data_IF_824922387201
#
_entry.id   IF_824922387201
#
_cell.length_a   1.000
_cell.length_b   1.000
_cell.length_c   1.000
_cell.angle_alpha   90.00
_cell.angle_beta   90.00
_cell.angle_gamma   90.00
#
_symmetry.space_group_name_H-M   'P 1'
#
loop_
_entity.id
_entity.type
_entity.pdbx_description
1 polymer ?
#
# COMPACT_ATOMS: atom_id res chain seq x y z
N UNK A 1 73.57 6.27 10.52
CA UNK A 1 72.69 5.61 11.30
C UNK A 1 71.32 6.31 11.18
N UNK A 2 70.13 6.65 9.69
CA UNK A 2 69.97 5.68 8.78
C UNK A 2 69.35 4.42 9.25
N UNK A 3 68.55 4.26 9.74
CA UNK A 3 67.21 3.70 8.61
C UNK A 3 65.71 4.05 9.38
N UNK A 4 64.91 4.51 8.95
CA UNK A 4 63.72 4.12 8.51
C UNK A 4 62.24 2.92 9.18
N UNK A 5 61.27 3.94 9.81
CA UNK A 5 60.37 4.03 9.13
C UNK A 5 59.84 3.07 7.83
N UNK A 6 59.36 1.69 8.22
CA UNK A 6 58.02 1.23 7.67
C UNK A 6 57.88 0.15 8.50
N UNK A 7 56.03 0.24 8.45
CA UNK A 7 55.52 -0.71 8.95
C UNK A 7 54.21 -0.09 9.43
N UNK A 8 53.86 0.63 8.53
CA UNK A 8 52.15 0.57 8.25
C UNK A 8 51.47 0.01 6.94
N UNK A 9 51.39 -1.22 7.26
CA UNK A 9 50.04 -1.71 6.22
C UNK A 9 49.77 -3.37 6.79
N UNK A 10 48.70 -3.72 6.40
CA UNK A 10 48.00 -4.78 6.46
C UNK A 10 47.34 -5.19 7.76
N UNK A 11 46.10 -4.42 8.06
CA UNK A 11 44.86 -5.69 8.56
C UNK A 11 43.67 -4.52 8.04
N UNK A 12 43.85 -4.05 6.67
CA UNK A 12 42.41 -3.58 6.27
C UNK A 12 41.65 -4.81 6.16
N UNK A 13 41.27 -5.84 6.59
CA UNK A 13 40.22 -6.65 5.77
C UNK A 13 38.97 -5.81 5.54
N UNK A 14 39.00 -6.46 4.55
CA UNK A 14 38.30 -5.86 2.53
C UNK A 14 37.04 -6.76 2.64
N UNK A 15 36.09 -6.19 3.73
CA UNK A 15 34.23 -7.10 3.21
C UNK A 15 34.45 -6.01 1.84
N UNK A 16 34.64 -6.99 0.83
CA UNK A 16 33.89 -6.77 -0.78
C UNK A 16 31.95 -6.69 -0.24
N UNK A 17 31.34 -5.74 -0.10
CA UNK A 17 30.10 -6.47 -0.26
C UNK A 17 29.89 -6.62 -1.70
N UNK A 18 29.12 -7.48 -2.04
CA UNK A 18 28.62 -7.85 -3.36
C UNK A 18 27.84 -7.43 -4.04
N UNK A 19 27.78 -6.62 -5.45
CA UNK A 19 27.50 -5.59 -6.15
C UNK A 19 26.26 -6.12 -7.02
N UNK A 20 25.41 -7.03 -6.09
CA UNK A 20 24.53 -8.12 -6.91
C UNK A 20 23.44 -7.86 -6.29
N UNK A 21 22.27 -6.22 -6.53
CA UNK A 21 20.86 -6.55 -6.01
C UNK A 21 20.39 -5.16 -6.96
N UNK A 22 21.08 -4.75 -8.09
CA UNK A 22 20.39 -4.22 -8.96
C UNK A 22 20.19 -4.56 -10.01
N UNK A 23 20.62 -5.67 -11.07
CA UNK A 23 20.20 -6.60 -12.24
C UNK A 23 19.20 -7.15 -12.40
N UNK A 24 19.15 -7.97 -10.84
CA UNK A 24 17.44 -9.12 -10.80
C UNK A 24 16.30 -8.39 -10.91
N UNK A 25 16.27 -6.94 -9.92
CA UNK A 25 15.14 -6.67 -10.05
C UNK A 25 14.71 -6.27 -11.48
N UNK A 26 15.27 -6.04 -12.85
CA UNK A 26 14.86 -5.85 -13.82
C UNK A 26 14.43 -6.60 -14.67
N UNK A 27 15.03 -8.08 -14.43
CA UNK A 27 14.94 -9.31 -15.13
C UNK A 27 13.19 -9.95 -14.44
N UNK A 28 12.97 -9.58 -13.35
CA UNK A 28 11.86 -10.04 -12.92
C UNK A 28 10.41 -9.46 -13.29
N UNK A 29 10.74 -8.49 -13.50
CA UNK A 29 9.46 -7.83 -13.91
C UNK A 29 8.66 -7.83 -15.70
N UNK A 30 9.85 -8.63 -16.65
CA UNK A 30 8.92 -9.26 -17.67
C UNK A 30 8.69 -10.91 -17.39
N UNK A 31 8.79 -11.74 -16.69
CA UNK A 31 7.96 -12.98 -16.92
C UNK A 31 6.92 -13.49 -16.04
N UNK A 32 6.24 -12.29 -15.48
CA UNK A 32 4.85 -12.17 -15.61
C UNK A 32 3.52 -11.48 -16.05
N UNK A 33 3.90 -11.02 -17.31
CA UNK A 33 3.05 -10.36 -18.02
C UNK A 33 1.89 -11.84 -18.84
N UNK A 34 1.25 -12.55 -18.40
CA UNK A 34 -0.02 -12.95 -18.96
C UNK A 34 -0.75 -11.99 -19.39
N UNK A 35 -1.02 -11.39 -20.47
CA UNK A 35 -1.79 -10.02 -20.92
C UNK A 35 -3.15 -11.23 -20.84
N UNK A 36 -3.85 -11.52 -19.67
CA UNK A 36 -5.23 -11.21 -19.57
C UNK A 36 -5.74 -10.09 -19.50
N UNK A 37 -6.23 -9.34 -20.55
CA UNK A 37 -7.77 -8.72 -20.80
C UNK A 37 -8.03 -8.44 -19.40
N UNK A 38 -7.65 -7.28 -18.69
CA UNK A 38 -8.42 -6.68 -17.15
C UNK A 38 -10.04 -7.07 -17.56
N UNK A 39 -10.71 -7.70 -16.74
CA UNK A 39 -11.76 -8.39 -16.74
C UNK A 39 -12.70 -6.81 -16.32
N UNK A 40 -13.84 -6.37 -16.93
CA UNK A 40 -14.31 -5.10 -16.62
C UNK A 40 -15.97 -5.62 -15.82
N UNK A 41 -16.44 -5.04 -14.72
CA UNK A 41 -18.29 -5.07 -14.61
C UNK A 41 -18.86 -5.49 -15.29
N UNK A 42 -18.50 -4.94 -16.67
CA UNK A 42 -19.70 -5.58 -18.02
C UNK A 42 -19.52 -6.88 -18.48
N UNK A 43 -17.84 -7.59 -18.50
CA UNK A 43 -17.52 -8.94 -18.71
C UNK A 43 -18.41 -9.97 -17.37
N UNK A 44 -19.07 -9.69 -16.61
CA UNK A 44 -19.81 -10.45 -15.23
C UNK A 44 -20.87 -10.53 -16.35
N UNK A 45 -21.55 -12.09 -15.56
CA UNK A 45 -22.33 -13.45 -16.49
C UNK A 45 -23.64 -12.34 -15.70
N UNK A 46 -24.61 -12.02 -16.84
CA UNK A 46 -25.86 -11.39 -16.37
C UNK A 46 -25.61 -9.68 -16.11
N UNK A 47 -24.66 -8.93 -16.30
CA UNK A 47 -24.18 -7.42 -16.39
C UNK A 47 -24.26 -7.15 -18.16
N UNK A 48 -25.09 -6.02 -18.20
CA UNK A 48 -25.27 -5.89 -19.63
C UNK A 48 -24.83 -3.67 -19.47
N UNK A 49 -24.59 -3.38 -20.25
CA UNK A 49 -24.46 -1.89 -20.01
C UNK A 49 -24.68 -1.30 -19.18
N UNK A 50 -26.89 -0.73 -19.49
CA UNK A 50 -27.03 -0.74 -18.64
C UNK A 50 -27.52 -1.23 -16.87
N UNK A 51 -26.91 -2.44 -16.58
CA UNK A 51 -26.71 -2.98 -14.90
C UNK A 51 -25.30 -2.35 -14.63
N UNK A 52 -24.47 -2.59 -15.55
CA UNK A 52 -23.22 -1.78 -14.99
C UNK A 52 -23.20 -0.14 -14.96
N UNK A 53 -23.93 0.71 -15.69
CA UNK A 53 -24.11 1.90 -15.03
C UNK A 53 -25.06 1.91 -13.60
N UNK A 54 -25.64 0.97 -13.52
CA UNK A 54 -26.87 1.39 -11.97
C UNK A 54 -25.62 0.73 -10.80
N UNK A 55 -24.87 0.02 -11.21
CA UNK A 55 -23.71 -0.80 -10.68
C UNK A 55 -22.75 0.39 -9.92
N UNK A 56 -22.21 1.05 -10.96
CA UNK A 56 -21.30 2.38 -10.59
C UNK A 56 -22.09 2.78 -10.30
N UNK A 57 -23.26 3.66 -10.67
CA UNK A 57 -23.99 4.76 -10.10
C UNK A 57 -24.36 4.15 -8.42
N UNK A 58 -24.24 3.38 -8.13
CA UNK A 58 -24.52 2.76 -6.61
C UNK A 58 -23.09 2.54 -5.87
N UNK A 59 -22.12 2.68 -6.26
CA UNK A 59 -20.58 3.01 -6.18
C UNK A 59 -20.50 1.86 -6.02
N UNK A 60 -20.29 0.55 -6.60
CA UNK A 60 -19.31 -0.53 -7.24
C UNK A 60 -19.05 -0.36 -8.59
N UNK A 61 -17.57 0.30 -8.15
CA UNK A 61 -16.98 0.67 -8.99
C UNK A 61 -15.59 -0.22 -10.09
N UNK A 62 -15.82 -1.29 -9.56
CA UNK A 62 -15.09 -2.52 -9.20
C UNK A 62 -15.51 -3.62 -9.72
N UNK A 63 -14.63 -4.63 -9.80
CA UNK A 63 -14.81 -6.26 -9.61
C UNK A 63 -14.76 -7.25 -8.05
N UNK A 64 -13.96 -5.98 -7.14
CA UNK A 64 -13.69 -6.26 -5.64
C UNK A 64 -14.84 -6.05 -5.32
N UNK A 65 -15.30 -4.67 -5.11
CA UNK A 65 -16.73 -4.46 -4.37
C UNK A 65 -17.77 -4.67 -5.05
N UNK A 66 -17.89 -5.75 -6.22
CA UNK A 66 -19.38 -6.48 -6.50
C UNK A 66 -18.82 -7.72 -5.69
N UNK A 67 -17.65 -8.51 -5.59
CA UNK A 67 -17.26 -9.95 -5.15
C UNK A 67 -17.30 -9.76 -4.09
N UNK A 68 -17.04 -8.94 -3.03
CA UNK A 68 -17.63 -8.53 -1.75
C UNK A 68 -19.06 -8.49 -1.16
N UNK A 69 -19.60 -7.79 -1.74
CA UNK A 69 -21.23 -7.16 -1.95
C UNK A 69 -21.77 -8.23 -1.62
N UNK A 70 -22.69 -8.49 -0.85
CA UNK A 70 -23.86 -9.41 -0.48
C UNK A 70 -24.88 -9.37 -1.74
N UNK A 71 -26.00 -10.54 -1.99
CA UNK A 71 -27.04 -10.40 -3.27
C UNK A 71 -27.96 -9.15 -2.74
N UNK A 72 -28.28 -8.80 -1.23
CA UNK A 72 -29.00 -7.86 -1.37
C UNK A 72 -28.81 -6.73 -1.77
N UNK A 73 -27.53 -6.25 -1.40
CA UNK A 73 -26.86 -4.57 -1.93
C UNK A 73 -27.15 -4.77 -3.53
N UNK A 74 -26.68 -5.65 -4.18
CA UNK A 74 -26.90 -5.86 -6.07
C UNK A 74 -28.21 -5.51 -6.61
N UNK A 75 -29.38 -6.53 -5.59
CA UNK A 75 -30.92 -6.52 -5.98
C UNK A 75 -31.31 -5.14 -6.00
N UNK A 76 -30.80 -4.61 -4.87
CA UNK A 76 -31.32 -3.00 -4.32
C UNK A 76 -30.65 -1.88 -5.28
N UNK A 77 -29.79 -2.10 -6.02
CA UNK A 77 -29.12 -1.11 -6.83
C UNK A 77 -29.76 -1.48 -8.32
N UNK A 78 -29.97 -2.69 -8.58
CA UNK A 78 -30.42 -3.31 -9.79
C UNK A 78 -31.28 -3.20 -10.43
N UNK A 79 -31.69 -4.17 -9.56
CA UNK A 79 -33.81 -4.68 -9.45
C UNK A 79 -33.58 -6.52 -10.21
N UNK A 80 -32.00 -6.67 -10.14
CA UNK A 80 -32.16 -7.59 -10.81
C UNK A 80 -32.19 -9.17 -9.76
N UNK A 81 -32.64 -10.48 -10.07
CA UNK A 81 -33.30 -11.25 -9.36
C UNK A 81 -31.77 -11.92 -8.37
N UNK A 82 -32.03 -12.76 -7.39
CA UNK A 82 -31.59 -13.53 -6.38
C UNK A 82 -30.77 -14.08 -7.00
N UNK A 83 -31.19 -14.81 -7.83
CA UNK A 83 -30.36 -15.73 -8.89
C UNK A 83 -29.03 -15.18 -9.80
N UNK A 84 -29.56 -13.74 -10.30
CA UNK A 84 -28.77 -13.51 -10.91
C UNK A 84 -27.07 -12.39 -9.99
N UNK A 85 -28.05 -11.90 -9.41
CA UNK A 85 -26.72 -11.12 -8.06
C UNK A 85 -26.22 -12.00 -7.72
N UNK A 86 -26.48 -13.62 -7.05
CA UNK A 86 -25.41 -14.92 -6.66
C UNK A 86 -24.77 -14.80 -8.12
N UNK A 87 -24.96 -15.33 -9.12
CA UNK A 87 -24.68 -15.43 -10.31
C UNK A 87 -23.09 -14.31 -10.54
N UNK A 88 -23.48 -13.02 -11.01
CA UNK A 88 -22.10 -11.73 -10.79
C UNK A 88 -21.43 -12.21 -9.89
N UNK A 89 -21.77 -12.09 -8.45
CA UNK A 89 -20.79 -12.03 -7.34
C UNK A 89 -19.65 -13.09 -7.48
N UNK A 90 -20.59 -14.43 -7.88
CA UNK A 90 -19.72 -15.51 -8.23
C UNK A 90 -18.58 -15.53 -9.60
N UNK A 91 -19.16 -15.05 -10.18
CA UNK A 91 -18.63 -14.25 -11.59
C UNK A 91 -16.98 -13.34 -11.11
N UNK A 92 -17.72 -12.48 -10.39
CA UNK A 92 -16.50 -11.35 -10.06
C UNK A 92 -15.74 -12.10 -9.21
N UNK A 93 -15.62 -13.04 -8.62
CA UNK A 93 -14.85 -14.20 -6.94
C UNK A 93 -13.91 -14.74 -8.21
N UNK A 94 -14.62 -15.20 -9.37
CA UNK A 94 -14.05 -16.20 -10.22
C UNK A 94 -12.89 -15.66 -11.14
N UNK A 95 -13.08 -14.05 -11.46
CA UNK A 95 -12.77 -13.22 -12.36
C UNK A 95 -11.44 -12.50 -11.53
N UNK A 96 -11.26 -12.51 -10.56
CA UNK A 96 -10.54 -12.15 -9.37
C UNK A 96 -9.83 -13.35 -9.09
N UNK A 97 -9.51 -13.96 -9.24
CA UNK A 97 -8.93 -15.36 -8.68
C UNK A 97 -8.83 -16.06 -7.10
N UNK A 98 -10.32 -15.44 -6.99
CA UNK A 98 -10.59 -15.61 -5.45
C UNK A 98 -11.46 -17.16 -4.85
N UNK A 99 -10.36 -17.93 -4.41
CA UNK A 99 -9.94 -19.16 -3.96
C UNK A 99 -9.49 -19.48 -3.10
N UNK A 100 -9.33 -21.12 -2.79
CA UNK A 100 -8.18 -21.85 -2.09
C UNK A 100 -6.81 -21.41 -2.91
N UNK A 101 -5.50 -21.23 -2.30
CA UNK A 101 -4.09 -20.90 -2.63
C UNK A 101 -3.19 -21.98 -1.94
N UNK A 102 -2.44 -22.52 -2.57
CA UNK A 102 -1.16 -23.22 -1.73
C UNK A 102 -0.69 -21.77 -0.95
N UNK A 103 0.32 -22.86 0.01
CA UNK A 103 0.86 -21.59 1.02
C UNK A 103 2.13 -21.04 -0.19
N UNK A 104 3.15 -21.87 -0.97
CA UNK A 104 3.79 -20.73 -1.94
C UNK A 104 2.86 -19.59 -2.77
N UNK A 105 1.95 -20.00 -3.12
CA UNK A 105 0.78 -18.72 -3.92
C UNK A 105 1.01 -17.79 -2.60
N UNK A 106 0.19 -17.96 -1.47
CA UNK A 106 0.09 -17.03 -0.41
C UNK A 106 1.52 -16.28 -0.01
N UNK A 107 2.59 -17.22 -0.24
CA UNK A 107 3.92 -16.17 0.42
C UNK A 107 3.98 -14.98 -1.04
N UNK A 108 4.06 -15.71 -1.88
CA UNK A 108 4.50 -14.62 -3.54
C UNK A 108 3.40 -13.75 -3.29
N UNK A 109 1.97 -13.73 -2.87
CA UNK A 109 1.30 -12.68 -2.68
C UNK A 109 1.41 -11.50 -1.78
N UNK A 110 2.12 -12.10 -0.61
CA UNK A 110 2.77 -11.05 0.11
C UNK A 110 3.82 -10.46 -0.12
N UNK A 111 4.47 -10.75 -0.48
CA UNK A 111 5.69 -9.64 -0.97
C UNK A 111 5.05 -8.72 -1.76
N UNK A 112 3.55 -8.04 -2.46
CA UNK A 112 2.98 -7.54 -2.64
C UNK A 112 2.73 -6.35 -1.99
N UNK A 113 2.51 -7.22 -0.18
CA UNK A 113 2.71 -5.61 0.54
C UNK A 113 3.44 -4.64 0.89
N UNK A 114 2.88 -3.61 0.78
CA UNK A 114 3.60 -2.29 1.14
C UNK A 114 3.80 -2.27 2.45
N UNK A 115 5.09 -1.76 2.81
CA UNK A 115 5.56 -0.86 4.35
C UNK A 115 5.57 0.09 4.25
N UNK A 116 4.87 1.39 5.23
CA UNK A 116 5.70 2.43 5.52
C UNK A 116 6.61 2.87 6.59
N UNK A 117 7.71 3.29 6.88
CA UNK A 117 8.65 3.63 7.26
C UNK A 117 8.36 4.53 7.98
N UNK A 118 8.50 3.75 9.68
CA UNK A 118 8.03 5.01 10.43
C UNK A 118 9.10 6.56 10.49
N UNK A 119 10.31 6.18 10.14
CA UNK A 119 11.04 7.05 10.06
C UNK A 119 12.42 6.96 11.13
N UNK A 120 12.05 5.87 12.26
CA UNK A 120 13.06 5.36 13.36
C UNK A 120 13.96 3.92 12.52
N UNK A 121 15.16 3.73 12.36
CA UNK A 121 15.09 2.49 11.98
C UNK A 121 15.23 1.34 13.20
N UNK A 122 14.84 1.78 14.28
CA UNK A 122 14.72 0.74 15.25
C UNK A 122 12.97 0.59 15.50
N UNK A 123 12.32 1.13 15.15
CA UNK A 123 10.75 1.34 15.06
C UNK A 123 10.42 0.20 13.81
N UNK A 124 11.10 0.45 12.98
CA UNK A 124 10.97 -0.09 11.67
C UNK A 124 11.61 -1.63 11.82
N UNK A 125 12.25 -2.04 11.95
CA UNK A 125 12.70 -3.25 12.53
C UNK A 125 11.88 -3.89 13.45
N UNK A 126 11.41 -3.42 14.85
CA UNK A 126 10.52 -4.16 15.69
C UNK A 126 8.93 -4.25 14.63
N UNK A 127 8.83 -3.51 13.43
CA UNK A 127 7.48 -4.08 13.32
C UNK A 127 8.51 -4.55 11.41
N UNK A 128 8.74 -5.23 11.51
CA UNK A 128 9.74 -5.82 9.97
C UNK A 128 9.52 -5.39 9.02
N UNK A 129 10.09 -3.88 8.78
CA UNK A 129 10.15 -3.49 7.61
C UNK A 129 8.65 -1.48 7.59
N UNK A 130 8.43 -2.28 8.39
CA UNK A 130 7.14 -0.37 9.16
C UNK A 130 5.49 -0.92 8.74
N UNK A 131 4.87 -0.17 8.84
CA UNK A 131 3.61 0.05 8.75
C UNK A 131 3.10 -0.92 7.53
N UNK A 132 2.56 -2.08 7.62
CA UNK A 132 1.80 -2.98 6.24
C UNK A 132 0.79 -2.25 5.85
N UNK A 133 0.23 -2.42 4.77
CA UNK A 133 -0.60 -2.51 3.62
C UNK A 133 -1.80 -3.26 4.20
N UNK A 134 -3.16 -3.18 4.11
CA UNK A 134 -4.08 -4.10 4.02
C UNK A 134 -4.54 -4.47 5.84
N UNK A 135 -3.59 -3.89 6.71
CA UNK A 135 -4.21 -4.25 8.03
C UNK A 135 -4.25 -3.01 8.65
N UNK A 136 -4.63 -3.48 10.11
CA UNK A 136 -5.01 -2.14 10.87
C UNK A 136 -4.14 -2.36 12.08
N UNK A 137 -2.90 -1.14 11.98
CA UNK A 137 -2.15 -0.70 13.19
C UNK A 137 -2.62 0.35 14.12
N UNK A 138 -2.79 -0.18 15.27
CA UNK A 138 -3.58 0.92 16.91
C UNK A 138 -2.32 1.08 17.36
N UNK A 139 -1.99 2.43 17.88
CA UNK A 139 -0.78 2.92 18.70
C UNK A 139 -1.80 3.93 19.89
N UNK A 140 -1.64 3.14 20.75
CA UNK A 140 -1.59 3.65 21.52
C UNK A 140 -0.68 3.72 23.07
N UNK A 141 -1.26 4.75 24.47
CA UNK A 141 -0.75 5.46 25.30
C UNK A 141 -0.99 6.51 25.56
N UNK A 142 -0.38 7.08 27.04
CA UNK A 142 -0.80 8.83 27.54
C UNK A 142 -0.98 9.40 26.65
N UNK A 143 -1.49 10.98 27.33
CA UNK A 143 -1.23 12.04 26.50
C UNK A 143 0.68 12.31 26.66
N UNK A 144 0.98 12.67 25.30
CA UNK A 144 2.15 13.47 25.09
C UNK A 144 3.37 12.04 24.80
N UNK A 145 2.70 10.92 24.63
CA UNK A 145 3.69 9.55 24.21
C UNK A 145 3.77 9.63 22.68
N UNK A 146 3.89 10.65 21.97
CA UNK A 146 3.95 10.83 20.57
C UNK A 146 3.24 10.36 19.29
N UNK A 147 2.04 9.47 20.08
CA UNK A 147 0.75 8.80 18.97
C UNK A 147 0.18 10.18 18.15
N UNK A 148 0.18 11.23 17.96
CA UNK A 148 -0.31 12.35 16.92
C UNK A 148 1.35 12.53 15.96
N UNK A 149 2.10 12.51 17.10
CA UNK A 149 3.51 12.57 15.85
C UNK A 149 3.83 11.37 14.80
N UNK A 150 3.64 10.13 15.28
CA UNK A 150 3.82 9.54 14.88
C UNK A 150 2.60 9.07 13.39
N UNK A 151 1.64 9.95 13.60
CA UNK A 151 0.48 9.76 12.51
C UNK A 151 0.96 11.08 11.48
N UNK A 152 1.11 12.57 11.97
CA UNK A 152 1.56 13.47 11.13
C UNK A 152 3.25 13.00 10.25
N UNK A 153 3.98 11.53 11.12
CA UNK A 153 5.37 11.61 10.44
C UNK A 153 4.94 10.30 9.26
N UNK A 154 3.93 9.49 9.02
CA UNK A 154 3.38 8.97 8.16
C UNK A 154 2.84 9.07 7.47
N UNK A 155 2.19 10.40 7.61
CA UNK A 155 1.17 10.69 6.39
C UNK A 155 2.33 11.90 5.56
N UNK A 156 3.48 12.08 5.70
CA UNK A 156 4.38 12.57 5.01
C UNK A 156 5.39 11.18 4.83
N UNK A 157 5.49 10.32 5.16
CA UNK A 157 6.69 9.24 4.65
C UNK A 157 5.87 8.52 3.77
N UNK A 158 4.63 8.29 3.34
CA UNK A 158 3.79 7.60 2.73
C UNK A 158 3.85 8.29 1.69
N UNK A 159 4.19 9.62 1.04
CA UNK A 159 4.50 10.13 -0.06
C UNK A 159 5.65 10.41 -0.39
N UNK A 160 6.79 10.23 0.72
CA UNK A 160 8.05 10.25 0.44
C UNK A 160 8.53 8.84 -0.86
N UNK A 161 7.74 7.70 0.45
CA UNK A 161 8.10 6.41 -0.41
C UNK A 161 7.21 6.28 -1.59
N UNK A 162 5.89 6.58 -1.94
CA UNK A 162 5.16 6.02 -3.02
C UNK A 162 4.63 7.74 -3.32
N UNK A 163 5.29 8.54 -4.06
CA UNK A 163 4.68 9.62 -5.13
C UNK A 163 3.29 9.12 -5.23
N UNK A 164 2.86 10.63 -5.17
CA UNK A 164 1.24 11.04 -5.59
C UNK A 164 0.05 10.15 -4.76
N UNK A 165 1.09 9.18 -3.91
CA UNK A 165 -0.30 8.67 -2.71
C UNK A 165 -0.81 9.92 -1.80
N UNK A 166 -2.26 9.73 -1.14
CA UNK A 166 -2.62 10.64 -0.56
C UNK A 166 -2.75 9.93 0.79
N UNK A 167 -3.15 11.29 2.12
CA UNK A 167 -3.26 10.37 3.23
C UNK A 167 -4.59 10.83 4.04
N UNK A 168 -5.27 10.41 4.93
CA UNK A 168 -6.53 10.59 5.05
C UNK A 168 -6.19 10.83 6.74
N UNK A 169 -6.44 12.07 7.31
CA UNK A 169 -6.59 12.45 8.50
C UNK A 169 -7.57 12.64 8.74
N UNK A 170 -8.13 11.88 9.40
CA UNK A 170 -9.39 11.90 10.80
C UNK A 170 -9.22 12.77 12.07
N UNK A 171 -9.63 13.55 12.52
CA UNK A 171 -9.01 14.48 13.32
C UNK A 171 -10.03 14.67 14.86
N UNK A 172 -10.02 13.62 15.54
CA UNK A 172 -11.45 13.77 16.33
C UNK A 172 -10.97 14.87 17.69
N UNK A 173 -9.61 15.12 17.56
CA UNK A 173 -9.23 15.88 19.25
C UNK A 173 -8.81 17.39 18.57
N UNK A 174 -8.63 17.79 16.93
CA UNK A 174 -8.08 18.82 16.89
C UNK A 174 -6.72 18.96 17.34
N UNK A 175 -5.79 17.56 16.82
CA UNK A 175 -4.36 17.52 17.03
C UNK A 175 -3.75 17.28 15.90
N UNK A 176 -4.41 17.45 14.57
CA UNK A 176 -3.92 18.16 13.32
C UNK A 176 -3.21 19.43 12.92
N UNK A 177 -2.02 19.56 12.95
CA UNK A 177 -0.63 20.79 12.94
C UNK A 177 -0.55 20.65 11.27
N UNK A 178 -0.97 21.87 10.69
CA UNK A 178 0.28 22.00 9.07
C UNK A 178 1.12 22.07 9.40
N UNK A 179 1.54 22.63 10.28
CA UNK A 179 3.04 23.78 10.74
C UNK A 179 4.22 22.56 10.74
N UNK A 180 3.55 21.54 12.02
CA UNK A 180 4.15 19.79 11.84
C UNK A 180 4.50 18.93 10.81
N UNK A 181 3.51 18.84 9.76
CA UNK A 181 3.68 18.29 8.40
C UNK A 181 4.91 18.88 7.47
N UNK A 182 4.76 20.54 7.61
CA UNK A 182 5.63 21.35 7.25
C UNK A 182 6.73 21.04 7.33
N UNK A 183 7.11 21.42 9.10
CA UNK A 183 8.44 20.81 9.59
C UNK A 183 9.03 19.26 8.80
N UNK A 184 8.27 18.04 9.07
CA UNK A 184 8.84 16.75 8.65
C UNK A 184 8.87 16.60 7.18
N UNK A 185 8.25 17.80 6.19
CA UNK A 185 8.26 17.66 4.60
C UNK A 185 9.72 18.05 4.50
N UNK A 186 9.95 19.27 5.30
CA UNK A 186 11.25 19.96 4.97
C UNK A 186 12.57 18.76 5.76
N UNK A 187 12.45 18.29 6.61
CA UNK A 187 13.01 17.20 7.01
C UNK A 187 13.34 15.96 6.14
N UNK A 188 12.31 15.39 5.45
CA UNK A 188 12.36 14.59 4.57
C UNK A 188 12.72 15.01 2.87
N UNK A 189 13.39 16.37 2.50
CA UNK A 189 13.27 16.73 1.33
C UNK A 189 12.26 16.77 0.42
N UNK A 190 11.03 16.94 1.05
CA UNK A 190 9.64 16.99 0.19
C UNK A 190 9.27 18.47 0.25
N UNK A 191 8.46 19.26 -0.56
CA UNK A 191 7.57 20.34 -0.81
C UNK A 191 7.00 20.79 -0.01
N UNK A 192 6.28 21.67 1.12
CA UNK A 192 5.67 20.99 2.19
C UNK A 192 4.15 21.54 1.12
N UNK A 193 4.00 22.29 -0.03
CA UNK A 193 2.60 22.87 0.03
C UNK A 193 2.12 21.40 -1.15
N UNK A 194 2.62 20.66 -1.58
CA UNK A 194 2.99 19.46 -1.80
C UNK A 194 2.55 18.90 -1.87
N UNK A 195 3.18 18.73 -0.64
CA UNK A 195 2.86 17.27 0.61
C UNK A 195 1.25 17.64 1.25
N UNK A 196 1.32 19.23 1.66
CA UNK A 196 -0.47 19.14 2.26
C UNK A 196 -1.21 19.04 1.73
N UNK A 197 -1.35 19.34 0.37
CA UNK A 197 -2.58 19.16 -1.12
C UNK A 197 -2.84 17.84 -1.09
N UNK A 198 -2.17 16.67 -0.51
CA UNK A 198 -2.39 15.48 -1.02
C UNK A 198 -2.64 15.04 0.29
N UNK A 199 -2.78 15.89 1.33
CA UNK A 199 -3.22 15.28 3.45
C UNK A 199 -4.75 15.78 2.84
N UNK A 200 -5.81 14.72 3.30
CA UNK A 200 -7.42 15.06 3.42
C UNK A 200 -7.17 14.85 4.79
N UNK A 201 -8.19 16.50 5.54
CA UNK A 201 -8.43 15.96 7.10
C UNK A 201 -10.00 16.31 7.05
N UNK A 202 -10.56 15.56 8.03
CA UNK A 202 -11.58 15.55 8.55
C UNK A 202 -12.08 15.47 10.26
#
# INVERSE_FOLDING_TARGET
MKEDNQEVDEMEQELEQPELESEELCEVEEKSSRKTKQKTICDLPGVGAATAEKLQAAGFQDLMAVAVATPGELIDATGMTQATAKRVIAGARSALDMGFESGAEYLERRKSILRIKTGSSAFDTLLDGGLESGCITECFGQYGSSKTQLAHQLAVNVQKQYPGSYAVFIDTESTFRPERIIQFSKGAGLDPDDVLKHIKVA
#
